data_IF_786408710567
#
_entry.id   IF_786408710567
#
_cell.length_a   1.000
_cell.length_b   1.000
_cell.length_c   1.000
_cell.angle_alpha   90.00
_cell.angle_beta   90.00
_cell.angle_gamma   90.00
#
_symmetry.space_group_name_H-M   'P 1'
#
loop_
_entity.id
_entity.type
_entity.pdbx_description
1 polymer ?
#
# COMPACT_ATOMS: atom_id res chain seq x y z
N UNK A 1 2.64 23.87 2.40
CA UNK A 1 3.71 23.75 1.69
C UNK A 1 4.73 24.34 3.53
N UNK A 2 4.77 22.94 4.01
CA UNK A 2 5.90 22.85 4.90
C UNK A 2 7.35 23.34 4.50
N UNK A 3 7.41 23.07 3.11
CA UNK A 3 9.19 23.72 2.90
C UNK A 3 9.68 24.93 2.66
N UNK A 4 8.64 25.63 1.97
CA UNK A 4 8.42 26.97 2.08
C UNK A 4 8.64 28.01 3.24
N UNK A 5 7.56 27.32 4.14
CA UNK A 5 7.62 28.13 5.73
C UNK A 5 9.30 27.84 5.94
N UNK A 6 10.24 26.85 5.90
CA UNK A 6 11.40 26.44 6.63
C UNK A 6 12.32 26.76 5.83
N UNK A 7 12.68 26.81 4.16
CA UNK A 7 13.09 27.85 3.86
C UNK A 7 14.72 28.72 4.48
N UNK A 8 13.86 29.73 5.14
CA UNK A 8 14.68 30.70 6.10
C UNK A 8 14.51 30.24 7.41
N UNK A 9 14.74 29.01 7.88
CA UNK A 9 14.79 29.01 9.55
C UNK A 9 16.12 27.93 9.31
N UNK A 10 16.53 27.75 10.64
CA UNK A 10 17.92 26.87 11.13
C UNK A 10 17.20 24.81 10.77
N UNK A 11 15.95 24.86 11.00
CA UNK A 11 15.83 23.95 10.47
C UNK A 11 15.58 23.54 9.25
N UNK A 12 16.14 23.93 8.08
CA UNK A 12 16.27 23.58 6.62
C UNK A 12 16.38 22.19 6.36
N UNK A 13 17.67 21.49 6.90
CA UNK A 13 17.93 20.36 7.03
C UNK A 13 16.65 19.36 7.10
N UNK A 14 16.50 19.08 8.14
CA UNK A 14 15.02 18.67 8.24
C UNK A 14 13.75 18.89 7.57
N UNK A 15 13.71 20.15 6.94
CA UNK A 15 12.39 20.40 5.60
C UNK A 15 13.03 19.69 4.88
N UNK A 16 13.70 19.49 4.40
CA UNK A 16 14.87 19.30 2.99
C UNK A 16 14.29 17.15 2.78
N UNK A 17 14.44 17.13 4.54
CA UNK A 17 14.65 15.59 4.60
C UNK A 17 12.93 15.06 4.45
N UNK A 18 12.30 16.02 4.89
CA UNK A 18 10.66 15.69 5.47
C UNK A 18 10.34 15.60 3.03
N UNK A 19 10.22 16.38 2.31
CA UNK A 19 9.92 16.68 1.51
C UNK A 19 10.54 16.47 0.38
N UNK A 20 11.91 16.66 -0.14
CA UNK A 20 12.60 14.94 -1.10
C UNK A 20 12.59 14.06 -1.12
N UNK A 21 11.81 13.16 -0.19
CA UNK A 21 11.32 12.08 -1.02
C UNK A 21 9.84 12.26 -1.56
N UNK A 22 9.10 13.10 -0.95
CA UNK A 22 8.12 13.42 -1.77
C UNK A 22 8.32 13.91 -3.79
N UNK A 23 9.12 15.06 -3.63
CA UNK A 23 9.85 15.37 -4.76
C UNK A 23 10.42 14.50 -6.02
N UNK A 24 10.81 13.40 -5.05
CA UNK A 24 11.49 12.57 -5.99
C UNK A 24 10.53 11.42 -6.61
N UNK A 25 9.11 11.33 -5.45
CA UNK A 25 7.76 10.55 -6.11
C UNK A 25 6.98 11.30 -7.26
N UNK A 26 7.12 12.76 -6.94
CA UNK A 26 6.32 13.25 -7.72
C UNK A 26 6.85 13.38 -8.91
N UNK A 27 7.81 13.51 -9.12
CA UNK A 27 9.28 13.38 -10.36
C UNK A 27 8.95 11.87 -11.89
N UNK A 28 8.09 11.19 -10.74
CA UNK A 28 8.14 10.35 -11.55
C UNK A 28 6.54 9.90 -11.58
N UNK A 29 5.48 10.71 -11.57
CA UNK A 29 4.03 10.62 -12.20
C UNK A 29 3.96 11.46 -13.47
N UNK A 30 3.05 11.08 -14.40
CA UNK A 30 2.91 11.36 -15.69
C UNK A 30 1.64 12.37 -15.76
N UNK A 31 0.64 12.10 -14.48
CA UNK A 31 -0.45 13.08 -14.99
C UNK A 31 -0.67 14.26 -13.88
N UNK A 32 -1.38 15.24 -14.12
CA UNK A 32 -1.57 15.89 -12.98
C UNK A 32 -2.42 15.43 -11.88
N UNK A 33 -3.21 14.33 -11.98
CA UNK A 33 -3.90 13.81 -11.09
C UNK A 33 -3.19 13.07 -10.45
N UNK A 34 -2.27 12.23 -10.89
CA UNK A 34 -1.11 11.30 -9.80
C UNK A 34 -0.34 12.62 -8.91
N UNK A 35 -0.08 13.34 -9.37
CA UNK A 35 0.48 14.37 -8.91
C UNK A 35 -0.42 15.16 -7.18
N UNK A 36 -1.71 15.20 -7.38
CA UNK A 36 -2.89 15.78 -6.42
C UNK A 36 -2.38 14.52 -5.61
N UNK A 37 -3.05 13.37 -5.87
CA UNK A 37 -2.67 12.12 -5.49
C UNK A 37 -1.66 11.71 -4.91
N UNK A 38 -0.64 11.62 -4.71
CA UNK A 38 0.76 11.86 -4.08
C UNK A 38 0.77 12.76 -3.11
N UNK A 39 -0.10 13.84 -3.71
CA UNK A 39 -0.01 15.47 -2.22
C UNK A 39 -0.87 15.21 -1.20
N UNK A 40 -2.54 14.55 -1.97
CA UNK A 40 -3.39 13.85 -0.61
C UNK A 40 -2.68 12.95 0.41
N UNK A 41 -2.38 11.91 -0.36
CA UNK A 41 -1.64 11.28 -0.31
C UNK A 41 -0.87 11.41 1.63
N UNK A 42 0.03 12.63 1.19
CA UNK A 42 0.97 12.82 1.93
C UNK A 42 0.29 13.70 3.06
N UNK A 43 -0.46 14.98 2.46
CA UNK A 43 -1.76 15.12 3.62
C UNK A 43 -2.32 14.40 4.52
N UNK A 44 -2.79 13.39 4.18
CA UNK A 44 -3.44 12.44 5.11
C UNK A 44 -2.36 11.49 6.59
N UNK A 45 -1.06 11.14 5.41
CA UNK A 45 0.20 10.40 6.33
C UNK A 45 0.51 11.46 7.26
N UNK A 46 0.41 13.09 7.34
CA UNK A 46 1.29 13.90 8.17
C UNK A 46 1.08 13.65 9.66
N UNK A 47 -0.13 13.04 10.31
CA UNK A 47 -0.33 12.81 11.49
C UNK A 47 -1.91 12.94 11.13
N UNK A 48 -2.71 12.28 12.45
CA UNK A 48 -3.92 12.49 12.48
C UNK A 48 -5.26 13.61 12.70
N UNK A 49 -4.32 14.72 12.09
CA UNK A 49 -4.99 16.05 12.03
C UNK A 49 -5.96 15.98 11.08
N UNK A 50 -6.21 15.36 10.18
CA UNK A 50 -7.40 15.91 8.85
C UNK A 50 -7.44 14.49 8.08
N UNK A 51 -8.99 14.20 8.85
CA UNK A 51 -9.67 12.91 7.64
C UNK A 51 -9.58 13.08 6.05
N UNK A 52 -10.11 12.45 5.89
CA UNK A 52 -10.43 12.28 3.82
C UNK A 52 -11.73 13.10 3.69
N UNK A 53 -12.38 12.68 4.73
CA UNK A 53 -13.85 13.53 5.34
C UNK A 53 -13.62 15.20 5.06
N UNK A 54 -12.57 15.61 6.53
CA UNK A 54 -12.38 16.75 6.49
C UNK A 54 -12.24 16.98 5.16
N UNK A 55 -10.63 16.81 4.65
CA UNK A 55 -10.67 17.16 3.48
C UNK A 55 -10.89 17.42 2.13
N UNK A 56 -12.66 16.54 2.13
CA UNK A 56 -13.71 16.52 1.06
C UNK A 56 -14.07 18.12 1.38
N UNK A 57 -14.88 18.30 2.52
CA UNK A 57 -15.03 19.45 2.68
C UNK A 57 -15.03 20.75 2.87
N UNK A 58 -13.05 20.54 2.88
CA UNK A 58 -12.49 22.18 2.79
C UNK A 58 -12.26 22.00 1.40
N UNK A 59 -12.02 20.82 0.65
CA UNK A 59 -12.05 21.25 -0.80
C UNK A 59 -13.47 21.95 -1.80
N UNK A 60 -14.76 21.36 -1.26
CA UNK A 60 -15.59 21.96 -1.50
C UNK A 60 -16.43 22.79 -0.95
N UNK A 61 -15.86 23.93 -0.11
CA UNK A 61 -16.13 25.33 -0.16
C UNK A 61 -15.07 26.66 -0.87
N UNK A 62 -14.13 25.78 -1.15
CA UNK A 62 -13.07 26.28 -2.41
C UNK A 62 -13.44 25.96 -3.60
N UNK A 63 -14.33 24.89 -4.34
CA UNK A 63 -14.40 24.61 -5.88
C UNK A 63 -15.37 23.36 -5.66
N UNK A 64 -16.38 23.56 -6.46
CA UNK A 64 -16.75 22.20 -6.92
C UNK A 64 -16.17 20.94 -7.08
N UNK A 65 -15.18 21.26 -8.19
CA UNK A 65 -14.42 21.20 -9.25
C UNK A 65 -13.08 20.11 -7.81
N UNK A 66 -12.40 20.92 -7.21
CA UNK A 66 -11.72 20.46 -6.09
C UNK A 66 -12.55 19.72 -5.04
N UNK A 67 -13.47 19.37 -4.51
CA UNK A 67 -14.29 18.15 -3.74
C UNK A 67 -14.07 16.96 -5.45
N UNK A 68 -14.59 16.83 -6.11
CA UNK A 68 -14.60 16.40 -7.28
C UNK A 68 -13.45 15.14 -7.66
N UNK A 69 -12.22 15.69 -7.23
CA UNK A 69 -10.56 15.43 -7.55
C UNK A 69 -10.58 14.90 -6.33
N UNK A 70 -10.48 14.99 -4.86
CA UNK A 70 -10.51 14.50 -3.64
C UNK A 70 -11.61 13.56 -3.84
N UNK A 71 -13.07 13.47 -4.09
CA UNK A 71 -13.40 12.38 -4.12
C UNK A 71 -12.80 10.94 -5.03
N UNK A 72 -12.16 11.64 -6.45
CA UNK A 72 -11.77 10.46 -7.01
C UNK A 72 -10.44 10.12 -6.43
N UNK A 73 -9.56 11.05 -5.89
CA UNK A 73 -8.53 9.82 -5.19
C UNK A 73 -9.10 9.56 -4.17
N UNK A 74 -10.02 9.27 -2.96
CA UNK A 74 -10.49 8.72 -1.69
C UNK A 74 -11.22 7.05 -2.42
N UNK A 75 -11.82 7.31 -3.77
CA UNK A 75 -12.33 6.38 -4.15
C UNK A 75 -11.32 5.21 -4.68
N UNK A 76 -10.12 5.70 -5.03
CA UNK A 76 -8.40 4.86 -5.80
C UNK A 76 -8.07 4.44 -4.56
N UNK A 77 -7.50 5.14 -3.37
CA UNK A 77 -7.14 5.20 -2.29
C UNK A 77 -7.66 3.88 -1.43
N UNK A 78 -9.12 4.09 -1.24
CA UNK A 78 -10.03 2.66 -1.05
C UNK A 78 -10.31 2.05 -1.58
N UNK A 79 -10.27 1.38 -2.86
CA UNK A 79 -9.90 0.80 -3.82
C UNK A 79 -8.57 0.08 -3.51
N UNK A 80 -7.66 0.75 -4.01
CA UNK A 80 -5.74 -0.07 -3.54
C UNK A 80 -6.01 -0.87 -2.12
N UNK A 81 -6.78 -0.31 -0.80
CA UNK A 81 -6.35 -0.10 0.10
C UNK A 81 -7.59 -1.48 0.53
N UNK A 82 -8.05 -1.88 -0.56
CA UNK A 82 -9.20 -3.22 -0.55
C UNK A 82 -8.29 -4.46 -1.13
N UNK A 83 -7.63 -4.38 -2.35
CA UNK A 83 -6.87 -5.18 -2.55
C UNK A 83 -5.84 -5.36 -2.33
N UNK A 84 -5.06 -4.75 -1.59
CA UNK A 84 -3.96 -4.84 -0.54
C UNK A 84 -4.70 -5.85 0.89
N UNK A 85 -5.49 -5.45 1.30
CA UNK A 85 -5.76 -6.18 2.32
C UNK A 85 -6.37 -7.61 1.79
N UNK A 86 -6.92 -7.70 0.66
CA UNK A 86 -7.14 -8.75 0.40
C UNK A 86 -5.96 -9.68 0.25
N UNK A 87 -4.98 -9.15 -0.05
CA UNK A 87 -3.23 -10.21 -0.50
C UNK A 87 -2.48 -10.35 0.77
N UNK A 88 -2.98 -9.32 1.83
CA UNK A 88 -2.41 -9.53 3.23
C UNK A 88 -3.22 -10.68 3.62
N UNK A 89 -4.66 -10.61 4.08
CA UNK A 89 -5.55 -11.88 4.38
C UNK A 89 -5.38 -13.03 3.71
N UNK A 90 -4.74 -12.94 2.42
CA UNK A 90 -4.44 -14.76 1.86
C UNK A 90 -3.08 -15.19 2.36
N UNK A 91 -2.14 -14.07 2.51
CA UNK A 91 -0.96 -14.11 2.88
C UNK A 91 -0.89 -15.30 4.49
N UNK A 92 -1.67 -14.32 5.49
CA UNK A 92 -2.30 -14.87 6.38
C UNK A 92 -2.74 -16.20 6.80
N UNK A 93 -3.47 -16.77 5.52
CA UNK A 93 -4.01 -18.05 5.65
C UNK A 93 -2.94 -19.05 5.43
N UNK A 94 -2.42 -18.46 3.59
CA UNK A 94 -1.26 -19.27 3.35
C UNK A 94 -0.18 -19.55 4.97
N UNK A 95 -0.25 -19.12 6.07
CA UNK A 95 0.76 -19.23 6.97
C UNK A 95 0.33 -20.04 7.98
N UNK A 96 -0.62 -19.94 7.84
CA UNK A 96 -1.68 -20.52 9.02
C UNK A 96 -1.68 -21.85 8.72
N UNK A 97 -1.80 -21.83 7.12
CA UNK A 97 -2.34 -23.10 6.29
C UNK A 97 -1.09 -23.90 6.69
N UNK A 98 -0.38 -23.45 6.55
CA UNK A 98 1.43 -24.20 6.26
C UNK A 98 1.87 -24.07 7.32
N UNK A 99 2.17 -23.30 8.32
CA UNK A 99 2.52 -23.97 9.71
C UNK A 99 1.56 -25.75 9.97
N UNK A 100 0.00 -25.28 9.88
CA UNK A 100 -1.07 -26.35 10.36
C UNK A 100 -0.23 -27.52 9.24
N UNK A 101 -0.32 -27.44 9.08
CA UNK A 101 0.31 -28.59 7.77
C UNK A 101 1.56 -29.23 8.08
N UNK A 102 2.01 -28.25 7.78
CA UNK A 102 4.22 -28.79 7.49
C UNK A 102 4.53 -28.41 8.77
N UNK A 103 4.42 -27.62 9.92
CA UNK A 103 4.79 -27.30 10.87
C UNK A 103 6.33 -26.43 10.57
N UNK A 104 6.86 -25.72 11.43
CA UNK A 104 7.98 -25.05 11.63
C UNK A 104 8.87 -25.29 10.46
N UNK A 105 8.93 -26.82 9.55
CA UNK A 105 9.45 -26.80 8.41
C UNK A 105 9.37 -25.95 7.41
N UNK A 106 7.86 -25.16 6.85
CA UNK A 106 7.83 -24.98 6.19
C UNK A 106 7.84 -23.01 5.84
N UNK A 107 8.57 -22.96 7.27
CA UNK A 107 8.43 -21.52 7.99
C UNK A 107 9.30 -20.74 6.27
N UNK A 108 10.70 -21.16 5.92
CA UNK A 108 11.60 -20.53 4.57
C UNK A 108 10.59 -20.56 3.32
N UNK A 109 9.61 -21.48 3.30
CA UNK A 109 9.09 -21.39 1.98
C UNK A 109 8.18 -20.27 2.11
N UNK A 110 7.07 -19.82 3.38
CA UNK A 110 6.36 -19.06 3.60
C UNK A 110 7.02 -17.17 3.59
N UNK A 111 8.48 -17.63 3.56
CA UNK A 111 9.14 -16.15 3.93
C UNK A 111 9.27 -15.91 2.01
N UNK A 112 9.02 -16.82 1.10
CA UNK A 112 9.36 -16.83 -0.02
C UNK A 112 7.61 -16.51 -0.91
N UNK A 113 6.88 -17.00 -0.56
CA UNK A 113 5.74 -16.73 -0.69
C UNK A 113 4.85 -15.30 -0.35
N UNK A 114 5.33 -14.97 0.57
CA UNK A 114 5.12 -13.28 1.46
C UNK A 114 6.07 -12.08 0.29
N UNK A 115 6.60 -12.75 -0.60
CA UNK A 115 7.02 -12.26 -1.45
C UNK A 115 6.21 -11.29 -3.14
N UNK A 116 5.31 -12.36 -2.89
CA UNK A 116 4.33 -12.88 -4.15
C UNK A 116 3.09 -11.55 -3.71
N UNK A 117 3.10 -10.50 -4.48
CA UNK A 117 2.30 -9.47 -4.68
C UNK A 117 0.86 -9.86 -5.63
N UNK A 118 0.55 -11.02 -6.09
CA UNK A 118 -0.05 -11.52 -7.67
C UNK A 118 -0.94 -12.80 -6.82
N UNK A 119 -2.30 -12.18 -6.30
CA UNK A 119 -3.72 -12.85 -5.83
C UNK A 119 -3.82 -14.02 -6.18
N UNK A 120 -4.00 -14.20 -7.86
CA UNK A 120 -4.17 -15.72 -8.28
C UNK A 120 -2.91 -16.27 -8.44
N UNK A 121 -1.94 -16.07 -8.13
CA UNK A 121 -0.95 -16.88 -7.75
C UNK A 121 -1.05 -17.81 -6.33
N UNK A 122 -1.28 -16.43 -5.34
CA UNK A 122 -1.12 -16.96 -4.02
C UNK A 122 -2.72 -17.91 -3.91
N UNK A 123 -3.74 -17.48 -4.47
CA UNK A 123 -4.78 -18.50 -4.85
C UNK A 123 -4.68 -19.94 -4.95
N UNK A 124 -3.63 -19.94 -6.26
CA UNK A 124 -3.41 -21.20 -6.72
C UNK A 124 -2.24 -21.86 -5.59
N UNK A 125 -1.27 -21.36 -5.12
CA UNK A 125 -0.50 -21.65 -3.52
C UNK A 125 -1.57 -22.56 -2.69
N UNK A 126 -2.18 -21.84 -2.15
CA UNK A 126 -3.78 -21.64 -1.33
C UNK A 126 -4.13 -23.11 -1.68
N UNK A 127 -4.88 -23.34 -3.00
CA UNK A 127 -5.80 -24.40 -3.23
C UNK A 127 -4.55 -25.92 -3.66
N UNK A 128 -3.38 -25.52 -3.86
CA UNK A 128 -2.15 -26.80 -3.85
C UNK A 128 -1.67 -26.91 -2.33
N UNK A 129 -1.51 -26.28 -1.51
CA UNK A 129 -1.57 -26.93 -0.01
C UNK A 129 -2.42 -27.96 0.63
N UNK A 130 -3.77 -27.53 0.07
CA UNK A 130 -4.89 -28.60 -0.21
C UNK A 130 -4.48 -29.97 -0.53
N UNK A 131 -3.62 -29.84 -1.22
CA UNK A 131 -3.76 -31.25 -2.49
C UNK A 131 -2.30 -32.28 -2.24
N UNK A 132 -1.87 -31.18 -1.59
CA UNK A 132 -0.43 -32.05 -1.45
C UNK A 132 -0.03 -32.27 -0.25
N UNK A 133 0.20 -33.77 0.41
CA UNK A 133 0.47 -34.15 1.83
C UNK A 133 1.74 -33.97 2.37
N UNK A 134 2.79 -33.62 1.37
CA UNK A 134 4.40 -33.48 1.74
C UNK A 134 4.47 -32.09 1.37
N UNK A 135 5.43 -31.38 2.77
CA UNK A 135 5.92 -30.53 1.77
C UNK A 135 6.93 -30.15 0.50
N UNK A 136 7.82 -31.27 0.35
CA UNK A 136 8.79 -31.20 -0.87
C UNK A 136 7.38 -31.73 -2.16
N UNK A 137 6.59 -32.38 -1.67
CA UNK A 137 5.83 -32.56 -3.36
C UNK A 137 4.84 -31.17 -3.36
N UNK A 138 4.47 -30.34 -2.28
CA UNK A 138 3.70 -28.85 -2.92
C UNK A 138 5.01 -28.12 -3.24
N UNK A 139 6.53 -27.59 -2.65
CA UNK A 139 7.28 -27.00 -3.60
C UNK A 139 7.48 -27.22 -4.93
N UNK A 140 7.59 -29.19 -5.30
CA UNK A 140 7.70 -28.96 -6.83
C UNK A 140 6.52 -28.62 -7.42
N UNK A 141 5.40 -27.82 -7.16
CA UNK A 141 4.29 -27.96 -7.87
C UNK A 141 3.81 -26.47 -7.94
N UNK A 142 4.22 -25.98 -7.01
CA UNK A 142 4.14 -23.98 -6.82
C UNK A 142 5.19 -23.38 -7.48
N UNK A 143 4.85 -22.98 -7.87
CA UNK A 143 5.93 -21.84 -8.78
C UNK A 143 6.14 -20.72 -7.98
N UNK A 144 7.12 -20.28 -6.89
CA UNK A 144 7.62 -19.42 -6.24
C UNK A 144 9.04 -19.07 -6.26
#
# INVERSE_FOLDING_TARGET
MKLISHIFDDDFDKGLREVLPLLIELSEKTTGLEYIETVVKYILNIGEEISLNELDQKAKTISAEGSAVIMTIAEKIYHDGKEEGKVENMHEMIEFAMELKFGLSSKKIVQEINKIDDYERLKNIKDAIKSYDSLEELVKNIDI
#
